data_IF_942523330382
#
_entry.id   IF_942523330382
#
_cell.length_a   1.000
_cell.length_b   1.000
_cell.length_c   1.000
_cell.angle_alpha   90.00
_cell.angle_beta   90.00
_cell.angle_gamma   90.00
#
_symmetry.space_group_name_H-M   'P 1'
#
loop_
_entity.id
_entity.type
_entity.pdbx_description
1 polymer ?
#
# COMPACT_ATOMS: atom_id res chain seq x y z
N UNK A 1 -13.61 13.91 17.30
CA UNK A 1 -13.14 13.06 16.15
C UNK A 1 -13.69 13.44 15.31
N UNK A 2 -14.95 12.97 15.26
CA UNK A 2 -16.02 13.21 13.51
C UNK A 2 -15.33 15.06 13.05
N UNK A 3 -15.02 15.76 13.87
CA UNK A 3 -14.59 17.53 12.69
C UNK A 3 -13.57 17.20 12.52
N UNK A 4 -12.35 16.66 13.31
CA UNK A 4 -11.07 16.46 12.76
C UNK A 4 -11.16 15.22 11.55
N UNK A 5 -11.98 14.23 11.30
CA UNK A 5 -12.11 13.34 10.02
C UNK A 5 -12.36 14.33 9.20
N UNK A 6 -13.57 14.98 9.42
CA UNK A 6 -14.00 15.63 8.12
C UNK A 6 -12.65 16.91 7.53
N UNK A 7 -12.37 17.26 8.58
CA UNK A 7 -10.86 18.27 7.84
C UNK A 7 -9.83 17.25 7.30
N UNK A 8 -9.91 16.36 7.99
CA UNK A 8 -8.63 15.17 6.93
C UNK A 8 -9.04 15.12 5.86
N UNK A 9 -10.49 14.57 5.64
CA UNK A 9 -11.32 14.00 4.19
C UNK A 9 -11.50 15.33 3.20
N UNK A 10 -11.71 16.56 3.97
CA UNK A 10 -11.91 17.51 3.23
C UNK A 10 -9.83 17.97 2.35
N UNK A 11 -9.54 18.13 3.69
CA UNK A 11 -7.94 18.49 2.92
C UNK A 11 -7.69 17.34 1.57
N UNK A 12 -7.84 15.98 1.75
CA UNK A 12 -7.68 14.95 0.87
C UNK A 12 -8.32 15.38 -0.80
N UNK A 13 -9.57 15.86 0.13
CA UNK A 13 -10.17 16.20 -1.85
C UNK A 13 -9.72 17.34 -2.42
N UNK A 14 -9.16 18.33 -1.36
CA UNK A 14 -8.71 19.39 -2.24
C UNK A 14 -7.45 19.99 -2.81
N UNK A 15 -7.19 18.75 -2.17
CA UNK A 15 -5.89 18.16 -2.99
C UNK A 15 -5.69 17.08 -4.00
N UNK A 16 -6.85 16.70 -4.26
CA UNK A 16 -7.40 15.63 -5.12
C UNK A 16 -6.52 14.49 -4.95
N UNK A 17 -6.50 14.30 -3.75
CA UNK A 17 -6.13 12.90 -3.47
C UNK A 17 -7.18 11.82 -4.01
N UNK A 18 -8.47 12.57 -4.01
CA UNK A 18 -9.44 11.45 -3.79
C UNK A 18 -9.97 11.03 -5.52
N UNK A 19 -8.63 11.84 -6.15
CA UNK A 19 -8.70 11.76 -7.88
C UNK A 19 -7.94 10.66 -8.26
N UNK A 20 -6.86 11.69 -7.97
CA UNK A 20 -5.19 11.30 -8.44
C UNK A 20 -5.07 9.80 -8.11
N UNK A 21 -4.90 9.45 -6.98
CA UNK A 21 -4.61 8.26 -6.27
C UNK A 21 -5.39 6.95 -6.82
N UNK A 22 -6.57 7.03 -6.85
CA UNK A 22 -7.03 6.14 -7.65
C UNK A 22 -6.64 5.67 -9.14
N UNK A 23 -6.85 6.99 -9.88
CA UNK A 23 -6.68 6.69 -11.14
C UNK A 23 -5.30 6.41 -11.11
N UNK A 24 -4.47 6.26 -10.39
CA UNK A 24 -2.91 5.85 -10.94
C UNK A 24 -3.09 3.99 -10.39
N UNK A 25 -3.94 3.69 -9.40
CA UNK A 25 -4.08 2.23 -9.14
C UNK A 25 -5.23 1.71 -10.10
N UNK A 26 -5.90 2.67 -10.65
CA UNK A 26 -6.56 2.16 -11.51
C UNK A 26 -5.50 1.07 -13.06
N UNK A 27 -4.92 2.88 -13.28
CA UNK A 27 -3.84 2.78 -14.69
C UNK A 27 -3.24 0.93 -14.61
N UNK A 28 -2.28 1.16 -13.59
CA UNK A 28 -1.41 0.09 -12.58
C UNK A 28 -2.30 -1.07 -13.07
N UNK A 29 -3.64 -1.18 -12.85
CA UNK A 29 -4.29 -2.51 -12.31
C UNK A 29 -4.86 -2.79 -13.46
N UNK A 30 -5.03 -2.12 -14.74
CA UNK A 30 -5.38 -1.82 -16.03
C UNK A 30 -4.29 -2.57 -16.61
N UNK A 31 -2.65 -1.92 -16.39
CA UNK A 31 -1.54 -2.02 -17.44
C UNK A 31 -0.79 -3.47 -17.19
N UNK A 32 -1.23 -4.36 -15.39
CA UNK A 32 -0.52 -5.72 -15.43
C UNK A 32 -1.18 -6.71 -16.35
N UNK A 33 -2.89 -6.97 -16.45
CA UNK A 33 -3.35 -8.15 -17.63
C UNK A 33 -3.36 -7.61 -18.73
N UNK A 34 -3.09 -6.17 -19.10
CA UNK A 34 -3.05 -5.92 -20.49
C UNK A 34 -1.87 -6.90 -21.02
N UNK A 35 -0.86 -6.28 -20.16
CA UNK A 35 0.61 -6.52 -20.63
C UNK A 35 1.06 -7.83 -20.56
N UNK A 36 0.51 -8.50 -19.78
CA UNK A 36 0.81 -10.25 -19.76
C UNK A 36 0.09 -10.70 -20.78
N UNK A 37 -1.46 -10.37 -21.62
CA UNK A 37 -1.73 -10.67 -22.52
C UNK A 37 -1.17 -10.63 -23.71
N UNK A 38 -0.87 -9.37 -23.81
CA UNK A 38 -0.04 -9.13 -25.17
C UNK A 38 1.33 -9.68 -25.46
N UNK A 39 1.52 -9.24 -24.23
CA UNK A 39 3.32 -9.82 -24.22
C UNK A 39 4.09 -10.78 -25.62
N UNK A 40 3.30 -11.80 -26.07
CA UNK A 40 3.71 -12.76 -27.02
C UNK A 40 3.65 -12.02 -28.42
N UNK A 41 2.88 -11.10 -28.75
CA UNK A 41 2.46 -10.43 -29.78
C UNK A 41 3.73 -8.97 -29.79
N UNK A 42 3.75 -8.33 -28.71
CA UNK A 42 4.48 -7.30 -28.42
C UNK A 42 6.22 -7.84 -28.87
N UNK A 43 6.76 -9.36 -28.20
CA UNK A 43 8.00 -9.84 -28.66
C UNK A 43 8.02 -10.47 -30.26
N UNK A 44 6.53 -10.76 -30.85
CA UNK A 44 6.82 -11.32 -31.93
C UNK A 44 7.47 -10.17 -33.39
N UNK A 45 6.40 -9.15 -33.09
CA UNK A 45 6.73 -7.85 -33.71
C UNK A 45 7.83 -7.00 -33.48
N UNK A 46 8.18 -7.15 -32.52
CA UNK A 46 9.80 -5.78 -31.24
C UNK A 46 10.49 -6.83 -31.27
N UNK A 47 10.41 -8.19 -31.32
CA UNK A 47 11.68 -8.88 -30.04
C UNK A 47 12.63 -8.94 -31.09
N UNK A 48 12.82 -8.70 -32.53
CA UNK A 48 14.06 -8.84 -33.27
C UNK A 48 14.46 -10.30 -33.42
N UNK A 49 13.41 -11.23 -33.21
CA UNK A 49 13.74 -12.98 -33.50
C UNK A 49 13.99 -13.33 -35.06
N UNK A 50 15.21 -13.98 -35.09
CA UNK A 50 15.70 -14.59 -36.49
C UNK A 50 14.81 -15.26 -37.16
N UNK A 51 14.83 -15.34 -38.81
CA UNK A 51 13.76 -15.35 -39.14
C UNK A 51 13.41 -17.28 -38.83
N UNK A 52 12.33 -17.97 -38.67
CA UNK A 52 12.21 -19.21 -38.29
C UNK A 52 12.52 -19.49 -36.65
N UNK A 53 12.47 -18.58 -35.87
CA UNK A 53 12.51 -19.07 -34.25
C UNK A 53 11.04 -19.00 -34.29
N UNK A 54 10.42 -20.41 -33.67
CA UNK A 54 9.16 -20.55 -32.96
C UNK A 54 9.19 -20.18 -31.89
N UNK A 55 8.25 -19.40 -31.10
CA UNK A 55 8.75 -18.39 -29.49
C UNK A 55 7.20 -18.80 -29.04
N UNK A 56 7.41 -19.77 -28.66
CA UNK A 56 6.31 -20.62 -27.45
C UNK A 56 6.06 -19.98 -26.53
N UNK A 57 5.35 -18.63 -25.85
CA UNK A 57 5.99 -18.44 -24.65
C UNK A 57 4.46 -18.45 -24.38
N UNK A 58 3.82 -19.42 -23.38
CA UNK A 58 2.91 -19.63 -22.96
C UNK A 58 2.24 -18.72 -22.16
N UNK A 59 0.78 -18.44 -21.71
CA UNK A 59 0.40 -17.19 -21.58
C UNK A 59 0.50 -17.55 -20.05
N UNK A 60 0.48 -16.82 -19.11
CA UNK A 60 0.42 -16.78 -17.58
C UNK A 60 -0.82 -17.06 -16.89
N UNK A 61 -1.08 -17.77 -16.43
CA UNK A 61 -2.52 -17.81 -15.40
C UNK A 61 -3.49 -16.67 -15.18
N UNK A 62 -4.54 -16.68 -14.87
CA UNK A 62 -5.01 -15.76 -14.59
C UNK A 62 -4.89 -15.31 -12.73
N UNK A 63 -4.36 -16.40 -12.15
CA UNK A 63 -4.16 -16.18 -10.65
C UNK A 63 -2.82 -15.51 -10.65
N UNK A 64 -1.71 -16.04 -11.30
CA UNK A 64 -0.60 -15.43 -11.54
C UNK A 64 -0.67 -13.77 -11.96
N UNK A 65 -0.96 -13.52 -12.75
CA UNK A 65 -1.50 -12.34 -13.47
C UNK A 65 -1.94 -11.12 -12.07
N UNK A 66 -2.92 -11.73 -11.77
CA UNK A 66 -3.35 -10.71 -10.44
C UNK A 66 -2.14 -11.10 -9.34
N UNK A 67 -1.45 -11.98 -8.72
CA UNK A 67 -0.31 -11.52 -8.00
C UNK A 67 0.81 -10.68 -8.39
N UNK A 68 1.01 -10.85 -9.38
CA UNK A 68 1.76 -9.68 -10.60
C UNK A 68 1.47 -8.62 -9.89
N UNK A 69 0.28 -8.27 -10.31
CA UNK A 69 -0.51 -7.03 -10.21
C UNK A 69 -0.47 -6.69 -8.96
N UNK A 70 -0.74 -7.52 -7.87
CA UNK A 70 -0.38 -6.79 -6.53
C UNK A 70 1.40 -6.58 -6.41
N UNK A 71 1.95 -7.03 -6.72
CA UNK A 71 3.32 -7.22 -6.87
C UNK A 71 3.49 -5.66 -7.61
N UNK A 72 2.95 -5.28 -8.63
CA UNK A 72 3.31 -4.00 -9.29
C UNK A 72 2.56 -2.78 -8.02
N UNK A 73 1.65 -3.12 -7.81
CA UNK A 73 0.91 -1.94 -6.68
C UNK A 73 2.14 -2.28 -5.42
N UNK A 74 2.78 -3.43 -4.64
CA UNK A 74 3.44 -3.37 -3.94
C UNK A 74 4.87 -2.39 -4.17
N UNK A 75 4.89 -2.26 -5.49
CA UNK A 75 6.40 -1.26 -5.81
C UNK A 75 5.77 0.33 -5.97
N UNK A 76 5.19 0.26 -7.18
CA UNK A 76 4.44 1.57 -7.38
C UNK A 76 3.77 2.47 -6.63
N UNK A 77 2.37 1.25 -6.41
CA UNK A 77 1.46 1.51 -5.24
C UNK A 77 1.50 2.51 -3.91
N UNK A 78 2.88 1.55 -3.38
CA UNK A 78 3.14 2.00 -2.10
C UNK A 78 3.69 2.82 -2.01
N UNK A 79 4.69 3.53 -3.19
CA UNK A 79 5.45 4.44 -3.63
C UNK A 79 4.30 6.03 -3.40
N UNK A 80 3.42 5.45 -4.22
CA UNK A 80 1.97 6.51 -4.60
C UNK A 80 1.05 6.67 -3.30
N UNK A 81 1.85 6.04 -2.10
CA UNK A 81 0.94 5.84 -0.83
C UNK A 81 1.72 6.57 0.33
N UNK A 82 2.95 6.78 -0.19
CA UNK A 82 3.93 7.11 0.60
C UNK A 82 3.83 8.65 -0.03
N UNK A 83 4.30 8.94 -0.97
CA UNK A 83 3.82 10.10 -1.28
C UNK A 83 2.54 11.06 -0.83
N UNK A 84 1.55 10.26 -1.32
CA UNK A 84 -0.14 10.93 -0.29
C UNK A 84 0.25 11.40 0.88
N UNK A 85 0.79 10.52 1.77
CA UNK A 85 0.21 10.81 3.30
C UNK A 85 1.85 10.97 3.99
N UNK A 86 2.80 11.14 3.62
CA UNK A 86 4.47 11.90 3.65
C UNK A 86 4.19 13.16 4.59
N UNK A 87 3.39 14.33 4.05
CA UNK A 87 3.31 15.41 4.69
C UNK A 87 1.86 15.32 5.50
N UNK A 88 1.39 13.98 6.11
CA UNK A 88 0.04 14.66 6.95
C UNK A 88 0.57 15.23 8.38
N UNK A 89 1.56 14.53 8.84
CA UNK A 89 1.89 15.49 10.48
C UNK A 89 2.83 15.85 9.72
N UNK A 90 4.24 15.74 9.34
CA UNK A 90 5.39 16.50 9.19
C UNK A 90 5.17 18.04 8.70
N UNK A 91 4.51 17.81 7.50
CA UNK A 91 3.90 18.80 6.47
C UNK A 91 3.24 19.79 7.57
N UNK A 92 2.39 19.39 7.94
CA UNK A 92 1.94 20.69 8.96
C UNK A 92 2.73 20.98 10.48
N UNK A 93 3.26 20.20 10.49
CA UNK A 93 4.36 20.64 11.22
C UNK A 93 5.33 21.85 11.34
N UNK A 94 5.95 21.89 9.92
CA UNK A 94 6.59 22.32 9.18
C UNK A 94 5.62 24.30 9.02
N UNK A 95 4.35 23.45 8.83
CA UNK A 95 3.89 25.19 8.32
C UNK A 95 2.96 25.54 9.52
N UNK A 96 3.05 25.39 10.74
CA UNK A 96 2.99 25.70 12.03
C UNK A 96 1.02 25.00 12.15
N UNK A 97 0.37 24.11 10.99
CA UNK A 97 -0.69 24.56 11.18
C UNK A 97 -1.38 23.57 12.17
N UNK A 98 -0.20 22.62 12.71
CA UNK A 98 -0.37 21.65 13.78
C UNK A 98 -1.00 22.31 15.32
N UNK A 99 0.77 23.63 15.00
CA UNK A 99 -0.28 24.78 16.49
C UNK A 99 -1.50 25.11 16.17
N UNK A 100 -2.08 25.20 15.01
CA UNK A 100 -3.33 26.19 15.25
C UNK A 100 -4.26 24.92 15.65
N UNK A 101 -4.08 23.66 15.05
CA UNK A 101 -5.36 22.56 15.66
C UNK A 101 -5.06 22.23 16.70
N UNK A 102 -4.24 22.07 17.61
CA UNK A 102 -3.47 21.49 18.92
C UNK A 102 -3.64 22.22 19.65
N UNK A 103 -4.04 24.38 19.56
CA UNK A 103 -4.37 25.01 20.32
C UNK A 103 -5.84 25.00 20.84
N UNK A 104 -6.60 24.08 20.18
CA UNK A 104 -7.82 23.42 20.45
C UNK A 104 -8.07 22.92 21.50
N UNK A 105 -9.47 22.52 22.49
CA UNK A 105 -9.46 21.29 23.06
C UNK A 105 -9.50 19.97 22.80
N UNK A 106 -8.58 19.59 21.67
CA UNK A 106 -8.68 18.11 21.04
C UNK A 106 -7.46 17.23 21.73
N UNK A 107 -8.11 16.36 21.52
CA UNK A 107 -7.09 15.23 22.53
C UNK A 107 -6.15 14.38 21.12
N UNK A 108 -4.85 14.36 21.42
CA UNK A 108 -3.46 13.95 20.61
C UNK A 108 -4.40 12.59 19.84
N UNK A 109 -4.65 11.69 20.16
CA UNK A 109 -5.16 10.49 20.00
C UNK A 109 -6.12 10.85 18.89
N UNK A 110 -7.20 11.62 19.20
CA UNK A 110 -8.26 11.81 18.03
C UNK A 110 -7.23 12.41 16.76
N UNK A 111 -6.54 13.33 16.96
CA UNK A 111 -5.45 13.90 15.95
C UNK A 111 -4.78 13.13 15.17
N UNK A 112 -4.13 12.54 15.74
CA UNK A 112 -3.46 11.54 14.96
C UNK A 112 -4.49 10.26 14.52
N UNK A 113 -5.68 9.67 14.85
CA UNK A 113 -6.51 8.54 14.54
C UNK A 113 -7.31 9.42 13.55
N UNK A 114 -7.83 10.84 13.39
CA UNK A 114 -8.80 11.13 12.16
C UNK A 114 -7.23 11.09 10.60
N UNK A 115 -5.77 11.45 10.69
CA UNK A 115 -5.21 10.71 9.97
C UNK A 115 -5.46 9.63 9.44
N UNK A 116 -5.01 8.61 10.55
CA UNK A 116 -4.64 7.52 10.10
C UNK A 116 -6.06 6.69 9.20
N UNK A 117 -7.39 6.91 10.13
CA UNK A 117 -8.77 6.56 9.17
C UNK A 117 -8.92 7.39 8.22
N UNK A 118 -8.67 8.45 8.00
CA UNK A 118 -8.55 8.99 6.86
C UNK A 118 -7.72 8.44 5.66
N UNK A 119 -6.70 8.43 5.83
CA UNK A 119 -5.58 7.75 4.74
C UNK A 119 -5.67 6.45 4.52
N UNK A 120 -6.00 5.73 5.69
CA UNK A 120 -6.52 4.40 4.99
C UNK A 120 -7.54 4.25 4.51
N UNK A 121 -9.13 4.71 4.53
CA UNK A 121 -10.09 5.10 3.82
C UNK A 121 -9.71 5.38 2.50
N UNK A 122 -8.85 6.57 2.10
CA UNK A 122 -8.44 7.06 0.29
C UNK A 122 -7.65 6.08 -0.05
N UNK A 123 -6.36 5.06 1.01
CA UNK A 123 -5.72 3.80 0.37
C UNK A 123 -6.96 2.66 -0.11
N UNK A 124 -7.44 2.54 0.91
CA UNK A 124 -8.63 0.63 0.22
C UNK A 124 -9.45 1.31 -0.85
N UNK A 125 -9.92 2.17 -0.84
CA UNK A 125 -10.79 3.05 -1.80
C UNK A 125 -9.62 2.97 -3.50
N UNK A 126 -8.69 3.40 -3.22
CA UNK A 126 -7.95 3.39 -4.40
C UNK A 126 -7.31 2.04 -4.76
N UNK A 127 -6.98 1.27 -3.68
CA UNK A 127 -6.76 -0.13 -4.08
C UNK A 127 -7.99 -0.67 -4.62
N UNK A 128 -9.19 -0.61 -4.29
CA UNK A 128 -10.38 -1.58 -4.44
C UNK A 128 -10.55 -0.82 -5.84
N UNK A 129 -10.15 0.09 -6.37
CA UNK A 129 -10.97 0.54 -7.65
C UNK A 129 -9.91 -0.05 -8.56
N UNK A 130 -8.53 0.00 -7.96
CA UNK A 130 -7.14 -0.61 -8.86
C UNK A 130 -7.61 -2.31 -8.84
N UNK A 131 -8.18 -2.71 -8.16
CA UNK A 131 -8.05 -4.48 -8.18
C UNK A 131 -9.77 -4.52 -8.80
N UNK A 132 -10.29 -4.06 -8.69
CA UNK A 132 -11.80 -3.70 -9.59
C UNK A 132 -11.37 -3.71 -11.08
N UNK A 133 -10.44 -3.01 -11.27
CA UNK A 133 -9.95 -2.28 -12.97
C UNK A 133 -9.26 -4.02 -13.86
N UNK A 134 -8.01 -3.76 -12.68
CA UNK A 134 -7.37 -5.90 -12.66
C UNK A 134 -8.77 -6.94 -12.71
N UNK A 135 -9.28 -7.19 -11.97
CA UNK A 135 -10.10 -8.17 -12.70
C UNK A 135 -10.93 -8.11 -13.33
N UNK A 136 -11.42 -6.84 -13.54
CA UNK A 136 -12.56 -6.80 -14.91
C UNK A 136 -11.65 -7.38 -16.05
N UNK A 137 -10.35 -6.72 -16.56
CA UNK A 137 -9.39 -7.40 -17.78
C UNK A 137 -8.98 -8.61 -17.43
N UNK A 138 -8.90 -9.11 -16.37
CA UNK A 138 -8.47 -10.60 -15.99
C UNK A 138 -9.84 -11.47 -16.15
N UNK A 139 -10.97 -11.02 -16.10
CA UNK A 139 -12.33 -11.84 -16.84
C UNK A 139 -12.76 -11.20 -18.02
N UNK A 140 -11.88 -10.64 -18.68
CA UNK A 140 -12.09 -10.17 -19.96
C UNK A 140 -11.29 -11.24 -20.77
N UNK A 141 -10.12 -11.65 -20.00
CA UNK A 141 -8.85 -11.91 -21.22
C UNK A 141 -8.35 -13.19 -20.76
N UNK A 142 -8.88 -13.38 -19.87
CA UNK A 142 -8.01 -14.82 -19.11
C UNK A 142 -9.04 -15.85 -18.14
N UNK A 143 -8.78 -16.82 -17.48
CA UNK A 143 -9.49 -17.77 -17.05
C UNK A 143 -10.03 -17.01 -15.81
N UNK A 144 -11.13 -17.70 -15.25
CA UNK A 144 -12.04 -17.15 -14.23
C UNK A 144 -11.04 -17.41 -13.08
N UNK A 145 -10.87 -16.52 -11.92
CA UNK A 145 -9.99 -16.74 -10.38
C UNK A 145 -11.56 -17.46 -9.68
N UNK A 146 -11.19 -18.58 -8.67
CA UNK A 146 -12.16 -18.31 -7.55
C UNK A 146 -12.07 -17.24 -6.58
N UNK A 147 -13.11 -16.65 -6.43
CA UNK A 147 -13.52 -15.49 -5.60
C UNK A 147 -12.79 -15.46 -3.84
N UNK A 148 -12.60 -16.65 -3.33
CA UNK A 148 -12.62 -16.65 -1.85
C UNK A 148 -10.97 -16.78 -2.21
N UNK A 149 -10.39 -17.09 -3.38
CA UNK A 149 -8.48 -16.98 -3.24
C UNK A 149 -8.65 -15.18 -3.77
N UNK A 150 -9.10 -14.86 -4.40
CA UNK A 150 -9.49 -13.15 -4.30
C UNK A 150 -9.69 -12.25 -3.39
N UNK A 151 -10.15 -12.68 -2.59
CA UNK A 151 -10.74 -12.03 -1.20
C UNK A 151 -9.57 -12.04 -0.22
N UNK A 152 -9.12 -13.32 0.07
CA UNK A 152 -7.83 -13.60 0.96
C UNK A 152 -6.77 -13.22 0.26
N UNK A 153 -6.40 -12.96 -0.91
CA UNK A 153 -5.32 -12.49 -1.45
C UNK A 153 -5.58 -11.00 -1.17
N UNK A 154 -6.77 -10.26 -1.66
CA UNK A 154 -6.72 -8.72 -1.23
C UNK A 154 -6.90 -8.43 -0.14
N UNK A 155 -7.09 -9.26 0.64
CA UNK A 155 -7.04 -9.19 2.05
C UNK A 155 -5.92 -8.87 2.84
N UNK A 156 -4.69 -9.92 2.51
CA UNK A 156 -3.14 -9.79 3.15
C UNK A 156 -2.56 -8.95 2.51
N UNK A 157 -2.92 -8.27 1.57
CA UNK A 157 -2.03 -7.67 0.86
C UNK A 157 -2.69 -6.16 1.33
N UNK A 158 -3.89 -5.97 1.64
CA UNK A 158 -4.68 -4.82 2.12
C UNK A 158 -3.98 -4.67 3.51
N UNK A 159 -4.04 -5.82 4.50
CA UNK A 159 -2.87 -5.40 5.51
C UNK A 159 -1.69 -5.00 5.30
N UNK A 160 -0.87 -5.17 4.28
CA UNK A 160 0.26 -4.60 4.19
C UNK A 160 -0.01 -3.09 3.57
N UNK A 161 -0.87 -2.63 3.08
CA UNK A 161 -1.21 -1.28 3.38
C UNK A 161 -1.65 -0.76 4.28
N UNK A 162 -2.39 -1.00 4.79
CA UNK A 162 -2.71 -0.59 6.32
C UNK A 162 -1.24 -0.23 7.30
N UNK A 163 -0.83 -1.49 6.87
CA UNK A 163 0.90 -1.19 7.74
C UNK A 163 1.77 -0.24 7.25
N UNK A 164 1.66 0.36 5.81
CA UNK A 164 2.64 1.31 4.95
C UNK A 164 1.76 2.42 5.76
N UNK A 165 0.55 2.92 5.69
CA UNK A 165 -0.08 4.15 6.48
C UNK A 165 0.30 4.46 7.69
N UNK A 166 0.46 3.35 8.42
CA UNK A 166 0.63 3.12 9.84
C UNK A 166 2.23 3.58 10.27
N UNK A 167 3.21 3.59 9.28
CA UNK A 167 4.63 3.52 9.34
C UNK A 167 4.96 4.72 8.83
N UNK A 168 4.36 4.78 7.68
CA UNK A 168 4.63 6.02 6.65
C UNK A 168 3.81 7.70 7.77
N UNK A 169 2.45 7.20 8.68
CA UNK A 169 2.56 8.31 9.38
C UNK A 169 3.66 8.50 11.20
N UNK A 170 3.76 7.55 11.32
CA UNK A 170 4.64 7.22 12.74
C UNK A 170 5.79 8.21 12.37
N UNK A 171 6.91 7.75 10.72
CA UNK A 171 7.79 8.29 10.26
C UNK A 171 7.82 9.99 10.41
N UNK A 172 6.23 10.24 9.90
CA UNK A 172 6.10 11.67 9.58
C UNK A 172 5.83 12.04 10.84
N UNK A 173 5.23 11.77 12.04
CA UNK A 173 5.56 12.29 13.36
C UNK A 173 6.89 12.82 14.32
N UNK A 174 7.52 11.61 13.59
CA UNK A 174 8.71 11.80 14.34
C UNK A 174 10.04 12.65 13.46
N UNK A 175 9.72 12.61 12.14
CA UNK A 175 10.46 12.92 11.46
C UNK A 175 9.95 14.83 10.90
N UNK A 176 10.78 15.94 10.91
CA UNK A 176 10.63 17.06 11.12
C UNK A 176 9.95 17.80 9.00
N UNK A 177 10.80 17.19 8.32
CA UNK A 177 10.67 17.24 7.24
C UNK A 177 9.84 16.36 6.28
N UNK A 178 8.95 16.18 5.19
CA UNK A 178 8.38 15.06 5.01
C UNK A 178 9.28 14.73 3.80
N UNK A 179 10.11 15.16 3.18
CA UNK A 179 11.08 13.98 2.66
C UNK A 179 11.87 13.49 3.26
N UNK A 180 11.98 13.13 4.36
CA UNK A 180 13.04 12.80 4.46
C UNK A 180 11.76 11.21 5.75
N UNK A 181 10.59 11.62 5.92
CA UNK A 181 9.64 10.81 6.19
C UNK A 181 9.42 9.74 5.15
N UNK A 182 9.14 10.17 3.96
CA UNK A 182 9.23 9.15 2.78
C UNK A 182 10.18 8.78 2.52
N UNK A 183 11.48 9.18 2.46
CA UNK A 183 12.34 8.42 2.27
C UNK A 183 12.83 7.44 2.99
N UNK A 184 12.71 7.23 4.56
CA UNK A 184 12.82 6.49 5.36
C UNK A 184 11.49 5.57 5.12
N UNK A 185 10.69 6.01 5.05
CA UNK A 185 9.53 4.88 4.47
C UNK A 185 9.68 3.84 4.06
N UNK A 186 9.91 4.51 2.36
CA UNK A 186 10.45 3.45 1.39
C UNK A 186 11.20 2.32 1.49
N UNK A 187 12.62 2.81 2.10
CA UNK A 187 13.87 2.52 2.63
C UNK A 187 13.10 0.85 3.43
N UNK A 188 12.30 1.48 4.35
CA UNK A 188 12.17 0.31 5.62
C UNK A 188 11.32 -0.89 4.46
N UNK A 189 10.46 -0.34 3.85
CA UNK A 189 9.32 -0.80 3.35
C UNK A 189 10.09 -1.95 2.30
N UNK A 190 10.98 -1.33 1.33
CA UNK A 190 11.09 -2.00 -0.10
C UNK A 190 12.17 -3.07 1.08
N UNK A 191 12.90 -2.77 2.02
CA UNK A 191 14.16 -3.31 2.80
C UNK A 191 12.90 -4.97 3.11
N UNK A 192 11.92 -4.62 3.81
CA UNK A 192 10.87 -5.49 4.14
C UNK A 192 10.22 -6.87 3.21
N UNK A 193 10.02 -6.00 1.76
CA UNK A 193 8.95 -6.76 0.81
C UNK A 193 10.24 -7.16 0.10
N UNK A 194 11.88 -6.97 0.10
CA UNK A 194 12.85 -7.50 -0.55
C UNK A 194 13.31 -8.71 0.21
N UNK A 195 13.44 -8.53 1.57
CA UNK A 195 13.90 -9.45 2.53
C UNK A 195 12.42 -10.49 2.69
N UNK A 196 11.48 -10.38 2.46
CA UNK A 196 10.32 -11.32 2.34
C UNK A 196 10.36 -11.93 0.97
N UNK A 197 11.16 -11.49 0.30
CA UNK A 197 10.85 -12.74 -1.10
C UNK A 197 12.40 -13.40 -1.23
N UNK A 198 13.45 -12.96 -0.31
CA UNK A 198 14.32 -14.02 -0.09
C UNK A 198 14.43 -15.03 1.11
N UNK A 199 13.77 -14.56 1.93
CA UNK A 199 13.84 -15.34 3.44
C UNK A 199 12.67 -16.07 3.76
N UNK A 200 12.15 -17.09 3.99
CA UNK A 200 11.07 -17.52 4.27
C UNK A 200 10.83 -17.68 6.12
N UNK A 201 11.47 -18.26 6.27
CA UNK A 201 11.04 -18.26 7.87
C UNK A 201 11.05 -17.47 8.87
N UNK A 202 12.50 -16.40 9.12
CA UNK A 202 12.32 -15.25 9.23
C UNK A 202 11.12 -14.52 9.35
N UNK A 203 10.73 -14.07 7.96
CA UNK A 203 9.99 -13.38 7.98
C UNK A 203 8.39 -13.90 7.68
N UNK A 204 8.24 -14.50 8.25
CA UNK A 204 6.97 -15.11 8.66
C UNK A 204 6.76 -14.23 10.03
N UNK A 205 7.62 -13.39 10.72
CA UNK A 205 7.19 -12.56 12.01
C UNK A 205 7.25 -11.29 11.57
N UNK A 206 6.74 -10.95 10.10
CA UNK A 206 6.99 -9.13 9.77
C UNK A 206 5.93 -9.01 9.09
N UNK A 207 5.67 -7.67 8.44
CA UNK A 207 4.42 -7.28 7.94
C UNK A 207 4.52 -7.41 6.42
N UNK A 208 6.57 -7.83 5.97
CA UNK A 208 6.63 -7.81 4.68
C UNK A 208 6.29 -8.88 3.74
N UNK A 209 5.94 -9.99 4.97
CA UNK A 209 5.45 -11.82 4.69
C UNK A 209 3.93 -11.52 4.32
N UNK A 210 3.46 -10.60 4.59
CA UNK A 210 1.84 -10.68 3.98
C UNK A 210 1.65 -10.42 2.47
N UNK A 211 3.08 -9.83 1.99
CA UNK A 211 2.79 -9.59 0.57
C UNK A 211 2.73 -11.19 0.00
N UNK A 212 4.09 -12.45 0.63
CA UNK A 212 3.80 -13.63 0.29
C UNK A 212 2.76 -14.20 0.34
N UNK A 213 2.32 -14.27 1.90
CA UNK A 213 0.58 -14.57 1.72
C UNK A 213 -0.56 -14.46 0.91
N UNK A 214 -0.21 -12.98 0.13
CA UNK A 214 -0.90 -12.48 -0.98
C UNK A 214 -0.70 -13.17 -2.14
N UNK A 215 0.25 -13.80 -2.49
CA UNK A 215 0.84 -14.45 -3.34
C UNK A 215 0.36 -16.14 -3.30
N UNK A 216 0.24 -16.78 -2.22
CA UNK A 216 0.75 -17.80 -1.45
C UNK A 216 -1.05 -18.06 -2.04
N UNK A 217 -1.95 -17.18 -1.13
CA UNK A 217 -3.42 -17.00 -1.01
C UNK A 217 -4.48 -17.21 -2.61
N UNK A 218 -3.57 -16.76 -3.41
CA UNK A 218 -4.09 -16.87 -5.13
C UNK A 218 -3.92 -17.53 -5.73
N UNK A 219 -3.19 -18.12 -5.49
CA UNK A 219 -2.14 -20.10 -6.08
C UNK A 219 -2.44 -21.21 -5.63
N UNK A 220 -3.50 -21.05 -4.43
CA UNK A 220 -4.23 -21.87 -3.48
C UNK A 220 -2.94 -22.62 -2.12
N UNK A 221 -1.75 -22.15 -2.30
CA UNK A 221 -0.53 -22.89 -1.40
C UNK A 221 -1.19 -23.04 -0.07
N UNK A 222 -0.55 -23.15 0.78
CA UNK A 222 -0.58 -23.56 2.48
C UNK A 222 0.02 -22.53 2.47
N UNK A 223 -0.86 -21.54 3.96
CA UNK A 223 -1.07 -20.43 4.50
C UNK A 223 0.28 -20.46 5.37
N UNK A 224 1.34 -21.08 5.10
CA UNK A 224 2.22 -21.19 6.50
C UNK A 224 3.19 -19.75 6.81
N UNK A 225 2.61 -19.25 8.82
CA UNK A 225 3.06 -18.48 8.67
C UNK A 225 1.94 -17.61 8.77
N UNK A 226 0.68 -17.93 8.54
CA UNK A 226 -0.43 -16.91 8.71
C UNK A 226 -0.46 -16.06 10.29
N UNK A 227 -0.65 -16.71 10.94
CA UNK A 227 -1.03 -16.36 11.99
C UNK A 227 0.02 -14.90 12.80
N UNK A 228 1.40 -16.13 12.36
CA UNK A 228 2.25 -15.45 13.38
C UNK A 228 2.75 -13.70 12.20
N UNK A 229 2.71 -13.54 11.11
CA UNK A 229 2.40 -12.20 10.42
C UNK A 229 1.43 -11.35 10.61
N UNK A 230 0.18 -12.26 10.55
CA UNK A 230 -1.26 -11.13 11.45
C UNK A 230 -0.83 -10.82 12.50
N UNK A 231 -0.44 -11.74 13.43
CA UNK A 231 -0.31 -10.88 14.78
C UNK A 231 0.68 -10.12 14.91
N UNK A 232 2.14 -10.50 14.39
CA UNK A 232 3.26 -9.33 14.33
C UNK A 232 2.90 -8.01 13.56
N UNK A 233 2.08 -8.00 12.55
CA UNK A 233 1.75 -6.56 11.78
C UNK A 233 0.82 -6.03 12.90
N UNK A 234 -0.13 -6.29 13.51
CA UNK A 234 -1.37 -5.57 14.43
C UNK A 234 -0.42 -5.48 15.66
N UNK A 235 0.16 -6.25 16.34
CA UNK A 235 1.02 -5.56 17.58
C UNK A 235 2.05 -4.37 16.90
N UNK A 236 2.88 -4.88 16.04
CA UNK A 236 3.39 -3.59 15.41
C UNK A 236 2.70 -2.39 15.01
N UNK A 237 1.42 -2.21 14.41
CA UNK A 237 0.63 -1.10 14.25
C UNK A 237 0.28 -0.62 15.22
N UNK A 238 0.22 -1.22 16.10
CA UNK A 238 -0.97 -0.65 17.22
C UNK A 238 0.50 -0.11 18.38
N UNK A 239 1.73 -0.61 18.10
CA UNK A 239 2.95 -0.39 19.15
C UNK A 239 3.26 1.08 18.42
N UNK A 240 2.98 1.16 17.03
CA UNK A 240 3.68 2.79 16.11
C UNK A 240 2.45 3.79 16.22
N UNK A 241 1.70 2.98 16.55
CA UNK A 241 0.23 4.11 16.65
C UNK A 241 0.36 4.78 17.45
N UNK A 242 0.57 4.19 18.82
CA UNK A 242 0.68 4.65 20.54
C UNK A 242 2.23 5.09 20.76
N UNK A 243 3.13 4.69 19.93
CA UNK A 243 4.31 5.71 19.82
C UNK A 243 4.27 6.81 19.33
N UNK A 244 3.45 7.30 18.44
CA UNK A 244 2.91 8.06 17.71
C UNK A 244 2.55 9.45 18.79
N UNK A 245 1.30 8.74 19.05
CA UNK A 245 0.30 9.58 20.06
C UNK A 245 0.99 9.68 21.53
N UNK A 246 2.20 8.98 22.08
CA UNK A 246 2.64 9.26 23.24
C UNK A 246 3.67 10.29 22.54
N UNK A 247 4.32 10.20 21.74
CA UNK A 247 5.10 11.41 21.22
C UNK A 247 4.63 12.89 21.05
N UNK A 248 3.49 12.75 20.42
CA UNK A 248 2.64 13.92 20.44
C UNK A 248 2.44 15.02 20.92
N UNK A 249 2.03 13.88 22.40
CA UNK A 249 1.89 14.86 23.51
C UNK A 249 3.35 15.48 24.00
N UNK A 250 4.23 15.31 23.93
CA UNK A 250 5.41 16.35 24.68
C UNK A 250 5.53 17.58 23.40
N UNK A 251 5.58 18.40 24.75
CA UNK A 251 5.42 20.17 24.29
C UNK A 251 6.25 21.13 23.45
N UNK A 252 7.29 19.56 23.36
CA UNK A 252 8.30 20.06 22.58
C UNK A 252 8.35 19.54 20.76
N UNK A 253 7.14 18.96 20.72
CA UNK A 253 6.45 18.15 19.32
C UNK A 253 5.77 19.32 18.47
N UNK A 254 4.82 20.17 19.37
CA UNK A 254 4.16 21.38 18.82
C UNK A 254 5.03 23.09 18.80
N UNK A 255 6.23 22.62 19.32
CA UNK A 255 7.47 24.46 19.55
C UNK A 255 8.11 24.14 18.60
N UNK A 256 8.59 23.04 18.21
CA UNK A 256 9.65 22.90 16.84
C UNK A 256 9.72 22.23 15.56
#
# INVERSE_FOLDING_TARGET
>A
MSVLFKKEMLEMARSYKWVWMPLVFIALGIMQPLTSYYLPDIIEEFGGLPEGTVFDIPLPGADQVFAETLGQFSQIGVFVVVLALMGALAGERSSGTAVMVLAKPVSHAGYFLAKWIAGILLVFASYAAGAAAALYYIFLLFDPINFQQILLSSFFYFMWLLFTVTLVLFLSTFLKKSAAAAGASLVILIILALASSIFKEPMMWTPGYLLELSSLAIQEETLDGLWKSLISTIVLCTLLISGSIAYLKRREWVQG
#
